data_IF_056157262489
#
_entry.id   IF_056157262489
#
_cell.length_a   1.000
_cell.length_b   1.000
_cell.length_c   1.000
_cell.angle_alpha   90.00
_cell.angle_beta   90.00
_cell.angle_gamma   90.00
#
_symmetry.space_group_name_H-M   'P 1'
#
loop_
_entity.id
_entity.type
_entity.pdbx_description
1 polymer ?
#
# COMPACT_ATOMS: atom_id res chain seq x y z
N UNK A 1 10.92 -17.80 15.14
CA UNK A 1 11.59 -19.04 14.69
C UNK A 1 11.62 -19.44 13.02
N UNK A 2 12.68 -20.05 12.88
CA UNK A 2 12.66 -20.17 11.96
C UNK A 2 13.56 -21.77 11.55
N UNK A 3 13.19 -22.73 10.94
CA UNK A 3 14.03 -23.89 10.64
C UNK A 3 15.01 -23.65 9.38
N UNK A 4 16.23 -24.22 9.21
CA UNK A 4 16.73 -24.42 7.91
C UNK A 4 17.78 -25.83 7.66
N UNK A 5 17.50 -26.44 6.73
CA UNK A 5 18.74 -27.27 6.44
C UNK A 5 20.36 -26.80 6.59
N UNK A 6 21.25 -27.42 7.37
CA UNK A 6 22.83 -27.07 7.43
C UNK A 6 23.39 -27.81 6.23
N UNK A 7 23.19 -28.66 6.71
CA UNK A 7 24.08 -30.08 6.31
C UNK A 7 23.04 -31.32 5.65
N UNK A 8 23.65 -32.27 4.44
CA UNK A 8 22.79 -33.03 4.18
C UNK A 8 23.85 -33.93 3.54
N UNK A 9 24.17 -35.44 4.75
CA UNK A 9 24.45 -36.55 3.50
C UNK A 9 23.85 -37.49 3.41
N UNK A 10 24.66 -38.36 2.82
CA UNK A 10 23.80 -39.81 2.03
C UNK A 10 22.20 -40.45 3.18
N UNK A 11 22.36 -40.76 4.04
CA UNK A 11 21.39 -41.45 5.42
C UNK A 11 20.99 -40.22 6.23
N UNK A 12 22.14 -39.45 6.33
CA UNK A 12 21.45 -38.14 7.12
C UNK A 12 21.29 -36.35 7.10
N UNK A 13 20.12 -36.05 7.58
CA UNK A 13 20.02 -34.80 7.44
C UNK A 13 20.10 -33.63 8.82
N UNK A 14 21.32 -32.62 8.99
CA UNK A 14 21.31 -31.67 9.98
C UNK A 14 20.20 -30.31 9.69
N UNK A 15 19.46 -30.27 10.31
CA UNK A 15 18.90 -29.40 11.05
C UNK A 15 19.04 -28.44 12.04
N UNK A 16 18.85 -26.57 11.08
CA UNK A 16 19.03 -26.00 12.84
C UNK A 16 17.68 -25.27 12.93
N UNK A 17 16.92 -25.38 14.13
CA UNK A 17 15.95 -24.70 14.63
C UNK A 17 16.94 -23.20 15.23
N UNK A 18 16.28 -21.81 14.57
CA UNK A 18 16.83 -20.64 14.89
C UNK A 18 16.27 -19.99 15.25
N UNK A 19 15.90 -19.50 16.70
CA UNK A 19 14.99 -18.22 17.27
C UNK A 19 15.58 -16.88 17.17
N UNK A 20 14.77 -15.98 16.68
CA UNK A 20 14.98 -14.70 16.27
C UNK A 20 15.05 -13.71 17.47
N UNK A 21 14.18 -14.15 18.70
CA UNK A 21 13.97 -13.08 19.59
C UNK A 21 14.07 -14.33 21.01
N UNK A 22 14.83 -13.73 22.21
CA UNK A 22 14.89 -13.92 23.14
C UNK A 22 13.63 -14.90 24.22
N UNK A 23 12.35 -14.89 23.11
CA UNK A 23 11.30 -15.45 23.81
C UNK A 23 11.76 -17.16 24.76
N UNK A 24 11.58 -17.05 26.04
CA UNK A 24 11.51 -17.96 26.63
C UNK A 24 10.29 -19.31 26.40
N UNK A 25 9.22 -19.10 25.75
CA UNK A 25 8.36 -19.85 25.16
C UNK A 25 8.74 -21.15 24.86
N UNK A 26 8.39 -22.60 24.87
CA UNK A 26 8.42 -23.15 24.62
C UNK A 26 8.19 -23.66 23.33
N UNK A 27 8.86 -24.31 22.05
CA UNK A 27 7.75 -24.46 20.70
C UNK A 27 8.51 -25.75 20.58
N UNK A 28 7.23 -26.25 19.85
CA UNK A 28 6.83 -27.74 19.31
C UNK A 28 7.42 -27.90 18.22
N UNK A 29 8.25 -29.12 17.89
CA UNK A 29 8.65 -29.45 16.74
C UNK A 29 7.97 -30.87 16.19
N UNK A 30 7.41 -30.82 14.97
CA UNK A 30 7.02 -31.93 14.33
C UNK A 30 7.80 -32.49 13.17
N UNK A 31 8.39 -33.72 13.56
CA UNK A 31 8.18 -34.60 12.08
C UNK A 31 7.71 -35.36 11.82
N UNK A 32 7.58 -35.79 10.09
CA UNK A 32 6.90 -36.24 9.66
C UNK A 32 7.82 -37.31 8.32
N UNK A 33 6.91 -38.58 8.20
CA UNK A 33 7.42 -39.49 6.91
C UNK A 33 5.93 -39.55 5.88
N UNK A 34 5.78 -39.24 4.92
CA UNK A 34 4.92 -39.24 4.08
C UNK A 34 4.02 -38.96 4.97
N UNK A 35 3.57 -37.46 5.39
CA UNK A 35 2.55 -36.57 5.90
C UNK A 35 2.31 -37.32 7.34
N UNK A 36 2.81 -38.60 7.78
CA UNK A 36 1.96 -39.07 9.05
C UNK A 36 3.36 -38.42 9.95
N UNK A 37 2.53 -38.31 11.45
CA UNK A 37 3.80 -37.99 12.53
C UNK A 37 4.53 -38.77 12.70
N UNK A 38 5.66 -38.65 13.01
CA UNK A 38 6.42 -39.69 13.29
C UNK A 38 7.15 -39.30 14.41
N UNK A 39 7.51 -38.01 14.81
CA UNK A 39 7.92 -37.27 16.39
C UNK A 39 7.11 -35.88 16.21
N UNK A 40 6.98 -36.19 17.89
CA UNK A 40 6.46 -34.50 18.03
C UNK A 40 7.53 -34.08 19.98
N UNK A 41 7.98 -33.11 20.01
CA UNK A 41 8.71 -32.91 20.74
C UNK A 41 9.01 -31.15 21.22
N UNK A 42 8.62 -30.89 22.61
CA UNK A 42 8.50 -29.46 22.93
C UNK A 42 9.90 -29.03 23.22
N UNK A 43 10.53 -28.60 22.43
CA UNK A 43 11.83 -27.78 22.74
C UNK A 43 11.80 -26.39 23.91
N UNK A 44 12.57 -26.21 24.93
CA UNK A 44 12.58 -24.98 24.99
C UNK A 44 12.96 -23.80 24.81
N UNK A 45 12.26 -22.88 25.10
CA UNK A 45 12.53 -21.67 24.43
C UNK A 45 13.91 -20.73 25.10
N UNK A 46 14.16 -19.83 24.80
CA UNK A 46 15.47 -18.83 24.93
C UNK A 46 17.04 -18.95 24.29
N UNK A 47 16.83 -20.38 23.50
CA UNK A 47 18.16 -20.69 22.90
C UNK A 47 17.92 -20.15 21.38
N UNK A 48 18.87 -19.29 21.20
CA UNK A 48 19.14 -18.64 19.81
C UNK A 48 19.36 -19.84 18.92
N UNK A 49 20.07 -21.06 18.80
CA UNK A 49 20.20 -21.85 17.54
C UNK A 49 20.17 -23.70 18.45
N UNK A 50 19.31 -24.18 17.93
CA UNK A 50 19.62 -26.16 18.63
C UNK A 50 19.32 -26.33 16.88
N UNK A 51 20.03 -27.40 17.15
CA UNK A 51 20.34 -28.57 15.98
C UNK A 51 20.01 -29.70 16.36
N UNK A 52 19.69 -30.36 15.02
CA UNK A 52 19.39 -31.78 15.45
C UNK A 52 19.69 -32.37 14.06
N UNK A 53 19.54 -34.02 14.05
CA UNK A 53 20.06 -34.63 13.28
C UNK A 53 18.69 -35.65 13.02
N UNK A 54 18.26 -36.09 11.50
CA UNK A 54 17.44 -37.15 11.37
C UNK A 54 17.95 -38.32 10.14
N UNK A 55 17.07 -38.75 10.51
CA UNK A 55 17.28 -40.14 9.39
C UNK A 55 16.59 -39.71 8.11
N UNK A 56 17.08 -40.12 6.89
CA UNK A 56 16.21 -39.40 5.46
C UNK A 56 15.23 -40.72 5.34
N UNK A 57 15.42 -41.76 5.58
CA UNK A 57 14.92 -42.76 5.56
C UNK A 57 13.46 -42.64 6.10
N UNK A 58 13.87 -41.98 7.51
CA UNK A 58 12.58 -42.02 8.26
C UNK A 58 11.81 -40.80 8.25
N UNK A 59 12.36 -39.24 8.22
CA UNK A 59 11.79 -38.22 8.23
C UNK A 59 11.93 -37.28 6.31
N UNK A 60 10.87 -36.87 6.43
CA UNK A 60 10.71 -36.70 4.96
C UNK A 60 10.32 -34.71 5.09
N UNK A 61 9.83 -34.42 6.11
CA UNK A 61 9.88 -33.36 6.94
C UNK A 61 9.22 -32.56 7.98
N UNK A 62 10.06 -31.29 8.44
CA UNK A 62 9.65 -31.00 9.70
C UNK A 62 8.81 -29.68 9.68
N UNK A 63 7.94 -29.42 10.87
CA UNK A 63 7.49 -28.28 10.92
C UNK A 63 7.68 -28.13 12.93
N UNK A 64 7.92 -26.69 12.64
CA UNK A 64 8.03 -25.95 13.80
C UNK A 64 6.86 -25.34 14.09
N UNK A 65 6.27 -25.24 15.56
CA UNK A 65 5.21 -24.41 15.79
C UNK A 65 3.77 -25.02 15.20
N UNK A 66 3.76 -26.51 14.84
CA UNK A 66 2.39 -26.64 13.63
C UNK A 66 0.98 -26.31 14.32
N UNK A 67 0.63 -25.68 15.52
CA UNK A 67 -0.30 -25.82 16.53
C UNK A 67 -0.51 -24.53 16.51
N UNK A 68 0.37 -23.60 15.91
CA UNK A 68 0.24 -21.90 15.70
C UNK A 68 0.14 -21.24 17.40
N UNK A 69 0.78 -21.79 18.62
CA UNK A 69 0.62 -21.55 19.89
C UNK A 69 1.22 -20.08 20.27
N UNK A 70 2.77 -20.21 19.56
CA UNK A 70 3.66 -19.04 19.70
C UNK A 70 3.10 -18.40 18.17
N UNK A 71 2.99 -17.20 18.33
CA UNK A 71 2.45 -15.93 17.63
C UNK A 71 3.85 -15.45 16.72
N UNK A 72 4.11 -15.58 15.53
CA UNK A 72 4.78 -15.72 14.46
C UNK A 72 4.57 -14.73 13.22
N UNK A 73 5.64 -13.45 12.54
CA UNK A 73 5.46 -12.89 11.47
C UNK A 73 5.48 -13.76 10.54
N UNK A 74 6.16 -14.47 10.54
CA UNK A 74 6.74 -14.98 9.45
C UNK A 74 6.53 -16.64 9.96
N UNK A 75 5.55 -16.92 9.48
CA UNK A 75 5.04 -18.50 9.45
C UNK A 75 5.48 -19.41 7.99
N UNK A 76 6.16 -18.92 7.27
CA UNK A 76 6.78 -19.43 6.17
C UNK A 76 7.95 -20.37 6.19
N UNK A 77 8.60 -19.92 6.88
CA UNK A 77 9.88 -20.73 7.31
C UNK A 77 9.96 -21.45 8.29
N UNK A 78 8.84 -22.14 9.00
CA UNK A 78 8.24 -22.72 9.74
C UNK A 78 8.68 -24.16 9.15
N UNK A 79 8.71 -24.13 8.38
CA UNK A 79 8.74 -25.97 7.66
C UNK A 79 9.92 -25.77 6.57
N UNK A 80 9.98 -27.35 6.14
CA UNK A 80 11.13 -27.65 5.60
C UNK A 80 10.92 -29.47 5.55
N UNK A 81 10.80 -28.80 3.69
CA UNK A 81 10.97 -30.63 3.20
C UNK A 81 12.80 -30.80 3.07
N UNK A 82 12.71 -32.23 3.24
CA UNK A 82 14.14 -32.61 3.15
C UNK A 82 14.31 -33.71 2.04
N UNK A 83 13.29 -33.88 0.86
CA UNK A 83 13.66 -34.86 -0.13
C UNK A 83 12.84 -34.03 -1.06
N UNK A 84 13.30 -33.21 -1.68
CA UNK A 84 13.33 -32.29 -2.69
C UNK A 84 11.95 -32.05 -3.54
N UNK A 85 11.71 -30.76 -2.97
CA UNK A 85 10.67 -29.72 -3.71
C UNK A 85 11.35 -28.10 -3.12
N UNK A 86 10.89 -27.44 -4.43
CA UNK A 86 11.10 -26.07 -4.97
C UNK A 86 9.81 -25.16 -3.94
N UNK A 87 8.89 -25.75 -3.42
CA UNK A 87 8.32 -25.39 -2.18
C UNK A 87 8.04 -26.20 -0.59
N UNK A 88 7.84 -25.60 0.29
CA UNK A 88 8.13 -26.41 1.24
C UNK A 88 6.83 -26.66 2.18
N UNK A 89 5.99 -25.72 1.52
CA UNK A 89 4.71 -26.28 1.73
C UNK A 89 3.55 -26.47 0.83
N UNK A 90 2.51 -27.58 0.74
CA UNK A 90 1.49 -27.72 -0.46
C UNK A 90 0.87 -26.38 -0.53
N UNK A 91 0.94 -26.09 -1.50
CA UNK A 91 -0.29 -25.07 -2.06
C UNK A 91 -1.65 -25.25 -2.37
N UNK A 92 -2.84 -24.27 -1.36
CA UNK A 92 -3.98 -24.65 -1.64
C UNK A 92 -4.84 -23.28 -2.84
N UNK A 93 -5.32 -23.50 -2.96
CA UNK A 93 -6.09 -22.73 -4.05
C UNK A 93 -7.59 -22.72 -3.09
N UNK A 94 -7.74 -21.21 -3.02
CA UNK A 94 -9.19 -21.35 -2.07
C UNK A 94 -9.88 -19.72 -2.27
N UNK A 95 -11.49 -20.20 -2.29
CA UNK A 95 -11.89 -18.88 -2.30
C UNK A 95 -12.18 -17.96 -0.83
N UNK A 96 -11.69 -16.76 -0.98
CA UNK A 96 -11.53 -15.65 -0.35
C UNK A 96 -10.28 -15.95 0.66
N UNK A 97 -10.26 -15.11 1.92
CA UNK A 97 -9.07 -15.30 2.88
C UNK A 97 -9.51 -15.72 4.04
N UNK A 98 -8.65 -17.00 4.57
CA UNK A 98 -8.73 -17.78 5.82
C UNK A 98 -7.46 -17.74 6.69
N UNK A 99 -7.59 -18.45 7.89
CA UNK A 99 -6.34 -17.88 9.04
C UNK A 99 -5.12 -18.82 8.32
N UNK A 100 -3.81 -18.25 8.41
CA UNK A 100 -2.78 -18.40 8.11
C UNK A 100 -2.65 -20.08 8.87
N UNK A 101 -2.02 -21.23 7.92
CA UNK A 101 -2.15 -22.44 8.59
C UNK A 101 -0.20 -22.83 8.09
N UNK A 102 0.28 -23.46 9.34
CA UNK A 102 1.64 -24.03 9.39
C UNK A 102 1.80 -25.06 8.36
N UNK A 103 0.76 -25.83 8.00
CA UNK A 103 1.13 -26.99 6.94
C UNK A 103 0.84 -26.91 5.67
N UNK A 104 0.10 -25.67 5.22
CA UNK A 104 0.13 -25.09 3.61
C UNK A 104 0.01 -23.58 3.35
N UNK A 105 0.58 -23.66 1.88
CA UNK A 105 0.45 -22.21 1.78
C UNK A 105 -0.77 -21.96 0.79
N UNK A 106 -1.43 -21.07 1.49
CA UNK A 106 -2.45 -20.48 0.49
C UNK A 106 -2.42 -19.66 -0.53
N UNK A 107 -3.48 -19.38 -1.47
CA UNK A 107 -3.61 -18.67 -3.19
C UNK A 107 -4.55 -18.86 -2.75
N UNK A 108 -5.27 -17.45 -2.82
CA UNK A 108 -6.73 -17.01 -2.84
C UNK A 108 -7.02 -16.40 -3.74
N UNK A 109 -8.26 -16.68 -4.13
CA UNK A 109 -9.10 -15.83 -4.97
C UNK A 109 -10.75 -15.59 -5.09
N UNK A 110 -10.65 -14.45 -5.95
CA UNK A 110 -12.12 -14.17 -5.64
C UNK A 110 -12.77 -13.53 -6.90
N UNK A 111 -13.75 -13.21 -7.46
CA UNK A 111 -14.33 -12.61 -8.56
C UNK A 111 -14.13 -11.19 -8.45
N UNK A 112 -13.41 -10.41 -9.28
CA UNK A 112 -13.39 -8.78 -9.47
C UNK A 112 -14.45 -8.13 -10.28
N UNK A 113 -15.32 -7.35 -10.08
CA UNK A 113 -16.23 -6.36 -10.62
C UNK A 113 -15.39 -4.97 -10.59
N UNK A 114 -15.09 -4.22 -11.43
CA UNK A 114 -15.07 -2.85 -11.30
C UNK A 114 -15.56 -2.37 -13.07
N UNK A 115 -15.49 -1.21 -12.74
CA UNK A 115 -16.28 -0.28 -13.87
C UNK A 115 -15.22 1.00 -14.21
N UNK A 116 -14.83 1.58 -15.25
CA UNK A 116 -14.68 2.41 -15.95
C UNK A 116 -15.22 2.99 -16.99
N UNK A 117 -15.10 4.39 -17.67
CA UNK A 117 -15.58 4.98 -18.25
C UNK A 117 -16.08 4.10 -20.01
N UNK A 118 -14.31 3.87 -20.10
CA UNK A 118 -14.07 3.38 -21.52
C UNK A 118 -14.04 2.13 -21.51
N UNK A 119 -13.44 1.36 -20.46
CA UNK A 119 -13.45 -0.41 -20.76
C UNK A 119 -15.07 -0.77 -20.54
N UNK A 120 -15.57 0.29 -19.68
CA UNK A 120 -17.11 -0.29 -19.11
C UNK A 120 -17.05 -1.19 -18.33
N UNK A 121 -17.84 -2.05 -17.96
CA UNK A 121 -17.90 -2.98 -17.26
C UNK A 121 -16.64 -4.33 -16.94
N UNK A 122 -15.63 -4.11 -16.09
CA UNK A 122 -14.40 -5.12 -15.89
C UNK A 122 -14.88 -6.40 -15.58
N UNK A 123 -14.61 -7.46 -16.32
CA UNK A 123 -15.20 -8.82 -15.47
C UNK A 123 -13.81 -9.64 -15.35
N UNK A 124 -13.97 -10.15 -14.05
CA UNK A 124 -12.29 -10.75 -13.61
C UNK A 124 -12.28 -11.36 -12.55
N UNK A 125 -10.78 -11.81 -12.16
CA UNK A 125 -10.43 -12.33 -10.78
C UNK A 125 -8.97 -12.04 -10.53
N UNK A 126 -9.78 -11.66 -8.85
CA UNK A 126 -8.26 -11.29 -7.95
C UNK A 126 -7.69 -12.74 -7.55
N UNK A 127 -6.03 -13.03 -7.70
CA UNK A 127 -5.62 -13.72 -7.04
C UNK A 127 -4.56 -13.54 -6.49
N UNK A 128 -4.15 -13.30 -4.93
CA UNK A 128 -3.59 -13.01 -3.89
C UNK A 128 -3.06 -13.83 -2.78
N UNK A 129 -2.07 -14.02 -2.33
CA UNK A 129 -1.33 -15.06 -1.43
C UNK A 129 -1.61 -14.07 0.33
N UNK A 130 -2.19 -12.64 0.28
CA UNK A 130 -2.61 -11.65 1.65
C UNK A 130 -3.58 -12.48 2.67
N UNK A 131 -3.21 -12.47 3.77
CA UNK A 131 -3.57 -12.56 4.34
C UNK A 131 -3.87 -11.59 5.60
N UNK A 132 -4.80 -11.93 6.72
CA UNK A 132 -5.14 -10.86 7.99
C UNK A 132 -3.93 -10.70 8.61
N UNK A 133 -2.90 -11.62 8.66
CA UNK A 133 -1.38 -11.17 9.47
C UNK A 133 -0.88 -11.01 8.13
N UNK A 134 0.37 -10.03 8.17
CA UNK A 134 1.12 -9.30 7.71
C UNK A 134 2.09 -10.49 7.07
N UNK A 135 1.97 -10.92 5.59
CA UNK A 135 3.11 -11.78 5.03
C UNK A 135 4.45 -11.16 4.60
N UNK A 136 5.94 -11.54 4.60
CA UNK A 136 6.86 -11.33 4.00
C UNK A 136 6.84 -10.73 2.82
N UNK A 137 6.44 -11.52 1.70
CA UNK A 137 6.03 -11.38 0.42
C UNK A 137 4.52 -11.58 -0.10
N UNK A 138 4.14 -10.57 -0.51
CA UNK A 138 3.35 -10.40 -1.16
C UNK A 138 2.71 -10.35 -2.36
N UNK A 139 1.88 -11.41 -3.12
CA UNK A 139 1.49 -11.01 -4.49
C UNK A 139 -0.25 -11.01 -5.05
N UNK A 140 -0.08 -9.99 -5.84
CA UNK A 140 -1.33 -9.81 -6.20
C UNK A 140 -1.46 -9.82 -7.75
N UNK A 141 -2.74 -10.15 -8.42
CA UNK A 141 -2.87 -10.44 -9.86
C UNK A 141 -4.05 -10.39 -9.90
N UNK A 142 -4.76 -9.41 -10.56
CA UNK A 142 -6.06 -8.78 -11.13
C UNK A 142 -6.24 -8.78 -12.79
N UNK A 143 -6.70 -9.66 -13.63
CA UNK A 143 -6.92 -9.74 -15.03
C UNK A 143 -8.46 -9.64 -14.89
N UNK A 144 -8.39 -8.63 -15.23
CA UNK A 144 -10.17 -8.25 -16.53
C UNK A 144 -10.12 -7.80 -17.72
N UNK A 145 -11.59 -8.35 -18.34
CA UNK A 145 -11.84 -8.19 -19.40
C UNK A 145 -13.06 -7.15 -19.14
N UNK A 146 -12.26 -6.20 -20.49
CA UNK A 146 -13.44 -4.81 -20.27
C UNK A 146 -14.60 -5.03 -21.17
N UNK A 147 -15.55 -5.14 -21.63
CA UNK A 147 -17.06 -4.72 -21.66
C UNK A 147 -17.00 -3.81 -23.46
N UNK A 148 -16.46 -3.08 -23.19
CA UNK A 148 -16.70 -2.38 -23.68
C UNK A 148 -15.30 -2.14 -25.05
N UNK A 149 -14.20 -2.60 -25.10
CA UNK A 149 -13.11 -2.42 -25.31
C UNK A 149 -12.55 -3.88 -25.60
N UNK A 150 -13.44 -4.87 -25.28
CA UNK A 150 -13.48 -6.19 -25.80
C UNK A 150 -11.87 -6.28 -25.31
N UNK A 151 -11.02 -6.22 -24.44
CA UNK A 151 -9.61 -6.19 -24.35
C UNK A 151 -9.22 -6.61 -22.67
N UNK A 152 -7.92 -7.40 -22.64
CA UNK A 152 -7.87 -7.51 -21.60
C UNK A 152 -7.31 -6.46 -20.85
N UNK A 153 -7.88 -6.29 -19.91
CA UNK A 153 -7.03 -5.01 -18.78
C UNK A 153 -6.45 -5.32 -17.30
N UNK A 154 -5.67 -4.84 -16.02
CA UNK A 154 -5.79 -5.53 -15.31
C UNK A 154 -4.50 -4.79 -14.36
N UNK A 155 -4.47 -5.47 -13.21
CA UNK A 155 -3.00 -5.35 -12.50
C UNK A 155 -2.46 -6.33 -12.06
N UNK A 156 -0.95 -6.02 -12.04
CA UNK A 156 -0.10 -6.87 -10.54
C UNK A 156 0.27 -6.33 -9.76
N UNK A 157 1.01 -6.20 -8.88
CA UNK A 157 1.87 -6.64 -7.72
C UNK A 157 3.05 -7.26 -7.41
N UNK A 158 3.63 -7.48 -6.89
CA UNK A 158 4.56 -8.35 -5.88
C UNK A 158 5.69 -7.44 -4.75
N UNK A 159 5.39 -7.60 -3.75
CA UNK A 159 6.04 -7.02 -2.98
C UNK A 159 6.53 -8.06 -2.00
N UNK A 160 7.98 -7.78 -1.63
CA UNK A 160 8.56 -8.24 -0.27
C UNK A 160 8.82 -6.90 1.17
N UNK A 161 8.89 -7.49 2.40
CA UNK A 161 8.98 -6.43 3.54
C UNK A 161 9.80 -7.53 4.49
N UNK A 162 11.08 -7.54 4.73
CA UNK A 162 11.95 -7.68 5.99
C UNK A 162 11.51 -6.53 7.05
N UNK A 163 11.41 -7.30 8.50
CA UNK A 163 11.37 -6.82 9.33
C UNK A 163 12.39 -6.60 10.24
N UNK A 164 12.71 -5.58 11.29
CA UNK A 164 13.78 -5.42 12.47
C UNK A 164 13.33 -5.74 13.35
N UNK A 165 13.58 -5.87 14.33
CA UNK A 165 13.26 -5.89 15.83
C UNK A 165 13.68 -5.04 16.60
N UNK A 166 15.12 -5.12 16.76
CA UNK A 166 15.79 -4.43 17.29
C UNK A 166 16.41 -3.05 17.52
N UNK A 167 16.73 -3.21 15.91
CA UNK A 167 16.47 -1.36 15.07
C UNK A 167 15.79 -0.41 15.73
N UNK A 168 16.25 0.85 15.58
CA UNK A 168 15.08 1.78 15.20
C UNK A 168 14.44 1.85 13.40
N UNK A 169 15.43 1.30 12.57
CA UNK A 169 14.57 0.58 11.61
C UNK A 169 13.58 0.01 11.42
N UNK A 170 12.12 0.19 11.21
CA UNK A 170 11.29 -1.19 11.67
C UNK A 170 11.20 -2.50 10.29
N UNK A 171 11.16 -2.05 9.23
CA UNK A 171 10.94 -2.72 8.14
C UNK A 171 11.50 -2.00 6.92
N UNK A 172 12.10 -2.44 6.13
CA UNK A 172 12.13 -2.19 4.41
C UNK A 172 11.21 -3.34 3.65
N UNK A 173 10.35 -2.49 3.11
CA UNK A 173 9.64 -3.15 1.84
C UNK A 173 10.38 -2.70 0.48
N UNK A 174 10.31 -3.85 -0.93
CA UNK A 174 10.56 -3.59 -2.10
C UNK A 174 9.77 -4.11 -2.78
N UNK A 175 9.00 -3.43 -4.06
CA UNK A 175 8.14 -4.18 -5.06
C UNK A 175 8.08 -3.66 -5.87
N UNK A 176 7.15 -4.24 -7.05
CA UNK A 176 6.93 -3.75 -7.77
C UNK A 176 5.39 -3.77 -8.56
N UNK A 177 4.86 -2.60 -9.14
CA UNK A 177 3.51 -2.45 -9.36
C UNK A 177 3.59 -2.62 -11.42
N UNK A 178 2.45 -3.50 -11.92
CA UNK A 178 2.49 -2.98 -13.01
C UNK A 178 0.38 -2.82 -13.10
N UNK A 179 0.06 -1.91 -13.97
CA UNK A 179 -1.22 -2.24 -14.54
C UNK A 179 -1.73 -1.23 -15.75
N UNK A 180 -2.47 -1.91 -16.26
CA UNK A 180 -2.76 -1.08 -17.50
C UNK A 180 -4.79 -1.09 -17.75
N UNK A 181 -5.23 0.25 -18.01
CA UNK A 181 -6.23 0.25 -18.27
C UNK A 181 -6.49 1.45 -19.76
N UNK A 182 -8.06 1.51 -20.25
CA UNK A 182 -8.29 2.35 -21.19
C UNK A 182 -8.65 3.72 -20.04
N UNK A 183 -7.68 4.84 -20.77
CA UNK A 183 -8.24 6.14 -20.10
C UNK A 183 -8.65 7.13 -20.98
N UNK A 184 -9.39 6.95 -22.11
CA UNK A 184 -9.91 7.20 -23.14
C UNK A 184 -10.37 6.54 -24.00
N UNK A 185 -11.16 6.33 -25.48
CA UNK A 185 -11.66 5.50 -26.15
C UNK A 185 -10.74 5.18 -26.85
N UNK A 186 -10.49 3.77 -27.62
CA UNK A 186 -9.31 3.47 -28.02
C UNK A 186 -7.30 4.06 -27.11
N UNK A 187 -7.86 4.49 -26.52
CA UNK A 187 -6.33 4.69 -25.62
C UNK A 187 -6.09 4.33 -24.30
N UNK A 188 -5.11 3.46 -24.19
CA UNK A 188 -4.42 2.69 -22.97
C UNK A 188 -3.09 3.30 -22.68
N UNK A 189 -2.93 3.08 -21.21
CA UNK A 189 -1.84 3.22 -20.78
C UNK A 189 -1.36 2.27 -20.34
N UNK A 190 0.23 1.91 -19.87
CA UNK A 190 0.87 1.22 -18.98
C UNK A 190 1.49 1.38 -18.19
N UNK A 191 0.79 1.38 -16.94
CA UNK A 191 2.20 2.10 -15.09
C UNK A 191 3.00 0.75 -14.69
N UNK A 192 4.42 1.19 -15.08
CA UNK A 192 5.33 0.31 -14.77
C UNK A 192 5.88 0.96 -12.89
N UNK A 193 5.60 0.48 -11.83
CA UNK A 193 5.96 0.89 -10.49
C UNK A 193 6.89 0.36 -9.53
N UNK A 194 8.35 0.20 -10.23
CA UNK A 194 9.05 0.03 -8.72
C UNK A 194 9.04 0.80 -7.54
N UNK A 195 8.90 0.32 -6.50
CA UNK A 195 8.97 1.03 -5.18
C UNK A 195 9.87 -0.01 -3.62
N UNK A 196 10.93 1.24 -2.76
CA UNK A 196 11.49 1.44 -2.16
C UNK A 196 11.09 1.95 -1.14
N UNK A 197 10.34 1.37 0.09
CA UNK A 197 9.85 1.98 1.48
C UNK A 197 10.66 1.50 2.92
N UNK A 198 11.29 2.04 3.32
CA UNK A 198 11.42 2.51 4.72
C UNK A 198 10.85 3.05 6.14
N UNK A 199 10.57 2.22 7.25
CA UNK A 199 9.71 2.89 8.01
C UNK A 199 10.75 2.59 9.36
N UNK A 200 10.22 3.45 9.90
CA UNK A 200 10.89 3.29 11.37
C UNK A 200 10.41 3.67 12.30
N UNK A 201 11.06 3.27 13.70
CA UNK A 201 10.04 3.75 14.99
C UNK A 201 11.16 4.28 15.99
N UNK A 202 11.45 5.39 15.71
CA UNK A 202 11.91 6.34 16.26
C UNK A 202 12.43 5.86 17.58
N UNK A 203 11.14 5.90 18.51
CA UNK A 203 10.86 5.83 19.90
C UNK A 203 10.71 4.24 20.34
N UNK A 204 10.53 3.42 19.26
CA UNK A 204 10.64 2.06 20.07
C UNK A 204 9.20 1.48 19.44
N UNK A 205 8.88 0.03 19.95
CA UNK A 205 7.87 -0.99 19.80
C UNK A 205 6.60 -0.18 20.48
N UNK A 206 6.90 0.34 21.67
CA UNK A 206 5.81 1.18 22.57
C UNK A 206 5.42 2.52 22.04
N UNK A 207 6.20 2.95 21.49
CA UNK A 207 5.86 4.36 20.83
C UNK A 207 4.60 4.57 19.82
N UNK A 208 3.84 5.58 19.58
CA UNK A 208 2.69 5.49 18.17
C UNK A 208 3.81 6.30 17.21
N UNK A 209 4.57 6.94 17.40
CA UNK A 209 5.47 7.64 16.22
C UNK A 209 5.85 6.41 14.93
N UNK A 210 5.94 6.97 14.21
CA UNK A 210 6.49 6.36 12.84
C UNK A 210 7.17 7.25 12.31
N UNK A 211 8.06 7.07 11.39
CA UNK A 211 8.69 7.78 10.17
C UNK A 211 8.77 6.71 9.15
N UNK A 212 8.66 7.62 7.47
CA UNK A 212 8.57 6.62 7.11
C UNK A 212 9.36 7.65 5.46
N UNK A 213 9.84 6.48 5.01
CA UNK A 213 10.60 7.23 3.45
C UNK A 213 10.60 6.11 2.57
N UNK A 214 9.88 6.27 1.51
CA UNK A 214 9.38 5.87 0.08
C UNK A 214 9.80 6.83 -0.88
N UNK A 215 10.84 5.42 -1.94
CA UNK A 215 11.12 5.97 -3.06
C UNK A 215 10.13 5.22 -4.22
N UNK A 216 9.55 5.93 -5.02
CA UNK A 216 8.75 5.57 -5.97
C UNK A 216 9.13 5.85 -7.31
N UNK A 217 9.17 4.72 -8.16
CA UNK A 217 9.78 4.95 -9.58
C UNK A 217 8.40 4.70 -10.46
N UNK A 218 8.07 5.79 -11.47
CA UNK A 218 6.83 5.28 -12.45
C UNK A 218 7.27 5.44 -13.83
N UNK A 219 7.35 4.80 -14.85
CA UNK A 219 7.59 4.76 -15.81
C UNK A 219 5.60 4.49 -16.54
N UNK A 220 5.95 5.35 -17.66
CA UNK A 220 4.01 5.84 -18.08
C UNK A 220 4.55 5.49 -19.38
N UNK A 221 3.40 4.48 -20.12
CA UNK A 221 3.50 4.63 -21.67
C UNK A 221 2.17 4.78 -21.39
N UNK A 222 1.61 5.36 -22.87
CA UNK A 222 0.17 5.98 -23.19
C UNK A 222 0.22 5.13 -25.00
N UNK A 223 -1.13 4.75 -25.14
CA UNK A 223 -1.45 4.49 -26.90
C UNK A 223 -2.20 6.00 -27.26
N UNK A 224 -1.84 6.47 -28.32
CA UNK A 224 -2.87 7.27 -29.14
C UNK A 224 -3.96 6.94 -29.23
N UNK A 225 -4.69 7.24 -30.55
CA UNK A 225 -5.97 7.42 -30.77
C UNK A 225 -5.40 6.14 -31.85
N UNK A 226 -4.42 6.33 -32.51
CA UNK A 226 -4.06 4.89 -33.80
C UNK A 226 -3.85 3.02 -32.60
N UNK A 227 -3.74 3.46 -31.32
CA UNK A 227 -2.78 2.54 -30.61
C UNK A 227 -1.41 2.16 -30.84
N UNK A 228 -1.06 3.46 -31.01
CA UNK A 228 0.27 3.28 -31.33
C UNK A 228 1.15 4.31 -29.95
N UNK A 229 2.35 3.21 -29.84
CA UNK A 229 2.97 3.30 -28.35
C UNK A 229 3.39 4.91 -28.26
N UNK A 230 2.90 5.61 -27.80
CA UNK A 230 3.78 7.16 -27.55
C UNK A 230 5.14 7.03 -26.83
N UNK A 231 5.62 7.68 -26.93
CA UNK A 231 7.16 7.80 -26.23
C UNK A 231 6.66 8.18 -24.76
N UNK A 232 7.14 6.75 -23.81
CA UNK A 232 7.13 7.08 -22.38
C UNK A 232 7.39 7.94 -21.24
N UNK A 233 6.81 8.65 -20.80
CA UNK A 233 7.43 9.29 -19.08
C UNK A 233 7.83 8.91 -18.39
N UNK A 234 8.75 9.29 -18.00
CA UNK A 234 9.37 9.20 -16.38
C UNK A 234 9.51 9.91 -15.30
N UNK A 235 8.44 9.48 -13.51
CA UNK A 235 8.54 10.18 -12.78
C UNK A 235 9.11 9.25 -11.73
N UNK A 236 10.16 10.34 -10.50
CA UNK A 236 10.28 9.87 -9.41
C UNK A 236 10.12 10.45 -8.58
N UNK A 237 9.50 9.92 -7.31
CA UNK A 237 9.09 10.85 -6.23
C UNK A 237 10.29 10.17 -4.82
N UNK A 238 10.66 11.11 -3.98
CA UNK A 238 11.02 10.69 -2.70
C UNK A 238 10.15 11.08 -1.58
N UNK A 239 9.37 10.41 -1.20
CA UNK A 239 7.95 10.83 0.20
C UNK A 239 8.74 10.73 1.55
N UNK A 240 8.29 11.45 2.42
CA UNK A 240 8.69 11.29 3.70
C UNK A 240 7.74 11.58 4.14
N UNK A 241 7.13 10.96 5.60
CA UNK A 241 6.41 10.93 6.66
C UNK A 241 6.54 10.68 8.03
N UNK A 242 5.93 11.71 9.00
CA UNK A 242 6.29 11.45 9.87
C UNK A 242 4.88 11.61 10.65
N UNK A 243 4.23 10.48 11.56
CA UNK A 243 2.94 10.38 11.97
C UNK A 243 3.33 9.83 13.54
N UNK A 244 2.45 10.74 14.53
CA UNK A 244 2.20 10.33 15.85
C UNK A 244 0.92 10.55 16.46
N UNK A 245 0.36 10.18 16.88
CA UNK A 245 -0.58 9.89 17.90
C UNK A 245 -1.17 9.02 18.05
N UNK A 246 -2.54 8.97 18.76
CA UNK A 246 -3.65 7.88 19.59
C UNK A 246 -4.86 8.07 19.44
N UNK A 247 -5.86 7.28 20.11
CA UNK A 247 -7.25 7.20 19.68
C UNK A 247 -7.80 8.93 19.78
N UNK A 248 -7.32 9.79 20.81
CA UNK A 248 -7.75 11.17 20.91
C UNK A 248 -7.00 12.62 19.98
N UNK A 249 -6.15 12.30 19.64
CA UNK A 249 -5.30 13.24 18.87
C UNK A 249 -4.43 12.41 17.68
N UNK A 250 -4.05 13.26 15.83
CA UNK A 250 -2.97 12.55 15.54
C UNK A 250 -2.49 13.81 15.10
N UNK A 251 -1.02 13.66 14.53
CA UNK A 251 -0.46 14.90 13.78
C UNK A 251 0.60 14.21 12.62
N UNK A 252 0.35 14.86 11.84
CA UNK A 252 1.21 13.83 10.76
C UNK A 252 2.20 15.35 9.77
N UNK A 253 3.53 14.92 9.48
CA UNK A 253 3.82 15.75 8.68
C UNK A 253 4.15 15.33 7.70
N UNK A 254 4.11 15.18 6.03
CA UNK A 254 4.68 14.81 4.61
C UNK A 254 5.44 15.79 4.25
N UNK A 255 6.69 15.36 3.36
CA UNK A 255 7.16 16.09 2.33
C UNK A 255 6.97 15.49 0.96
N UNK A 256 7.25 15.71 -0.09
CA UNK A 256 7.02 14.83 -1.41
C UNK A 256 8.70 15.49 -2.36
N UNK A 257 9.07 15.44 -2.73
CA UNK A 257 9.75 15.66 -3.93
C UNK A 257 10.15 14.65 -5.24
N UNK A 258 9.60 15.86 -6.63
CA UNK A 258 9.10 14.20 -7.77
C UNK A 258 10.41 15.26 -8.15
N UNK A 259 10.86 14.35 -9.63
CA UNK A 259 11.46 14.61 -10.37
C UNK A 259 10.83 13.91 -11.61
N UNK A 260 10.26 14.66 -12.77
CA UNK A 260 9.83 13.96 -14.64
C UNK A 260 10.87 14.07 -15.37
N UNK A 261 10.90 14.26 -16.42
CA UNK A 261 11.50 14.57 -17.47
C UNK A 261 11.57 15.70 -18.10
N UNK A 262 10.40 17.07 -17.60
CA UNK A 262 10.24 18.15 -18.05
C UNK A 262 10.40 19.09 -16.36
N UNK A 263 9.71 18.21 -15.22
CA UNK A 263 9.45 19.22 -14.29
C UNK A 263 10.06 18.62 -12.70
N UNK A 264 10.41 19.42 -11.85
CA UNK A 264 10.57 19.41 -10.20
C UNK A 264 9.31 19.67 -9.57
N UNK A 265 8.69 19.13 -8.97
CA UNK A 265 8.18 19.42 -7.88
C UNK A 265 8.31 18.87 -6.39
N UNK A 266 7.95 19.41 -5.55
CA UNK A 266 8.28 19.93 -3.73
C UNK A 266 7.00 20.08 -3.35
N UNK A 267 7.00 19.35 -2.29
CA UNK A 267 5.57 20.08 -1.11
C UNK A 267 5.48 19.37 0.02
N UNK A 268 4.74 20.14 0.92
CA UNK A 268 5.25 19.70 1.88
C UNK A 268 3.64 19.85 2.68
N UNK A 269 3.21 18.78 3.44
CA UNK A 269 1.90 18.80 4.46
C UNK A 269 2.12 18.62 5.75
N UNK A 270 1.44 19.68 6.72
CA UNK A 270 0.92 19.39 8.00
C UNK A 270 -0.06 18.98 8.74
N UNK A 271 -0.74 17.88 9.01
CA UNK A 271 -1.99 17.68 9.22
C UNK A 271 -1.87 17.48 11.13
N UNK A 272 -2.92 17.49 11.63
CA UNK A 272 -3.96 17.63 13.26
C UNK A 272 -4.80 17.42 13.09
N UNK A 273 -5.56 16.54 14.05
CA UNK A 273 -6.45 15.83 14.43
C UNK A 273 -6.93 15.91 16.04
N UNK A 274 -7.57 16.45 16.27
CA UNK A 274 -7.97 16.36 17.82
C UNK A 274 -9.27 16.24 18.36
N UNK A 275 -9.91 15.09 18.85
CA UNK A 275 -11.09 14.61 19.73
C UNK A 275 -11.38 15.62 20.85
N UNK A 276 -11.99 16.19 20.93
CA UNK A 276 -12.23 16.98 21.90
C UNK A 276 -13.53 16.44 23.04
N UNK A 277 -14.65 15.51 22.59
CA UNK A 277 -15.34 15.04 23.26
C UNK A 277 -15.67 13.80 22.25
N UNK A 278 -16.96 12.98 22.73
CA UNK A 278 -16.95 11.41 22.22
C UNK A 278 -17.58 12.23 20.51
N UNK A 279 -17.16 11.18 19.60
CA UNK A 279 -17.60 11.49 17.95
C UNK A 279 -17.48 13.09 17.56
N UNK A 280 -16.76 14.57 18.59
CA UNK A 280 -16.29 15.45 17.95
C UNK A 280 -15.20 15.75 18.30
N UNK A 281 -14.80 16.27 17.05
CA UNK A 281 -13.30 16.48 16.79
C UNK A 281 -13.20 17.67 15.84
N UNK A 282 -12.08 18.61 15.83
CA UNK A 282 -11.43 19.52 15.00
C UNK A 282 -9.92 18.86 13.92
N UNK A 283 -9.91 19.12 13.28
CA UNK A 283 -8.98 19.03 12.25
C UNK A 283 -8.21 20.19 11.28
N UNK A 284 -7.17 20.13 11.15
CA UNK A 284 -6.79 20.93 10.16
C UNK A 284 -5.48 20.62 9.57
N UNK A 285 -4.95 21.37 8.26
CA UNK A 285 -4.44 20.95 7.14
C UNK A 285 -3.00 21.59 6.71
N UNK A 286 -2.01 22.11 6.82
CA UNK A 286 -1.29 23.02 5.70
C UNK A 286 -0.67 22.34 4.78
N UNK A 287 -0.97 23.25 3.36
CA UNK A 287 0.19 22.42 2.41
C UNK A 287 0.69 23.73 1.94
N UNK A 288 1.92 23.63 1.38
CA UNK A 288 2.62 24.17 0.78
C UNK A 288 2.96 23.73 -0.49
N UNK A 289 3.34 24.10 -1.94
CA UNK A 289 3.80 23.33 -3.14
C UNK A 289 4.28 24.14 -3.82
N UNK A 290 5.62 23.72 -4.29
CA UNK A 290 6.60 24.25 -5.74
C UNK A 290 6.99 23.71 -6.22
N UNK A 291 6.60 23.87 -7.87
CA UNK A 291 6.73 23.49 -9.38
C UNK A 291 7.30 24.13 -10.11
N UNK A 292 8.83 23.70 -10.69
CA UNK A 292 9.27 24.42 -11.58
C UNK A 292 9.04 22.85 -13.32
N UNK A 293 8.42 23.36 -14.12
CA UNK A 293 8.42 22.51 -15.03
C UNK A 293 8.75 23.74 -16.20
N UNK A 294 9.31 23.22 -16.86
CA UNK A 294 10.35 23.79 -18.44
C UNK A 294 9.53 23.55 -19.47
N UNK A 295 8.54 22.95 -19.63
CA UNK A 295 7.84 22.25 -20.88
C UNK A 295 6.11 23.33 -20.79
N UNK A 296 6.02 23.70 -19.52
CA UNK A 296 4.11 24.67 -19.21
C UNK A 296 3.50 23.82 -20.05
N UNK A 297 3.80 22.49 -19.72
CA UNK A 297 2.63 22.04 -20.70
C UNK A 297 1.33 21.97 -19.51
N UNK A 298 0.91 22.03 -18.18
CA UNK A 298 -0.09 22.26 -16.94
C UNK A 298 -0.39 20.89 -16.56
N UNK A 299 0.24 19.85 -17.45
CA UNK A 299 0.05 18.12 -16.95
C UNK A 299 0.42 17.94 -15.47
N UNK A 300 1.36 19.18 -15.03
CA UNK A 300 2.53 18.58 -13.81
C UNK A 300 1.65 19.40 -12.52
N UNK A 301 0.66 20.21 -12.69
CA UNK A 301 0.45 21.31 -11.69
C UNK A 301 -0.34 20.69 -10.48
N UNK A 302 -0.16 22.12 -9.59
CA UNK A 302 -0.74 21.32 -8.53
C UNK A 302 -2.42 21.32 -8.55
N UNK A 303 -3.11 20.36 -8.05
CA UNK A 303 -4.62 20.52 -8.35
C UNK A 303 -5.08 21.15 -7.10
N UNK A 304 -6.35 22.05 -7.34
CA UNK A 304 -6.49 23.23 -5.94
C UNK A 304 -7.43 22.15 -5.61
N UNK A 305 -8.84 21.42 -6.35
CA UNK A 305 -10.31 21.15 -5.92
C UNK A 305 -10.39 19.86 -6.71
N UNK A 306 -9.21 19.30 -7.85
CA UNK A 306 -9.20 17.96 -8.18
C UNK A 306 -7.95 17.60 -8.34
N UNK A 307 -7.46 16.49 -8.35
CA UNK A 307 -6.48 15.81 -8.19
C UNK A 307 -5.61 15.83 -10.10
N UNK A 308 -4.30 16.35 -10.31
CA UNK A 308 -3.76 16.05 -11.33
C UNK A 308 -3.29 15.04 -11.28
N UNK A 309 -3.64 13.99 -11.97
CA UNK A 309 -3.17 12.62 -11.90
C UNK A 309 -2.92 12.12 -12.64
N UNK A 310 -1.51 12.90 -13.39
CA UNK A 310 -0.50 12.51 -14.10
C UNK A 310 -0.04 11.50 -14.62
N UNK A 311 0.20 10.68 -13.12
CA UNK A 311 0.76 9.15 -12.83
C UNK A 311 -0.05 7.99 -12.86
N UNK A 312 -0.97 8.12 -13.10
CA UNK A 312 -2.36 7.43 -12.87
C UNK A 312 -2.37 6.83 -11.78
N UNK A 313 -1.92 7.59 -10.64
CA UNK A 313 -2.04 6.92 -9.94
C UNK A 313 -3.36 6.44 -8.50
N UNK A 314 -4.27 7.09 -9.20
CA UNK A 314 -5.75 7.21 -8.22
C UNK A 314 -6.69 6.20 -9.87
N UNK A 315 -7.02 5.19 -9.00
CA UNK A 315 -8.05 4.38 -9.26
C UNK A 315 -9.54 4.54 -8.53
N UNK A 316 -10.33 5.68 -9.36
CA UNK A 316 -11.85 6.03 -8.83
C UNK A 316 -12.50 6.05 -9.72
N UNK A 317 -13.71 5.86 -9.56
CA UNK A 317 -15.10 5.48 -10.68
C UNK A 317 -14.74 6.98 -11.86
N UNK A 318 -14.95 8.39 -11.18
CA UNK A 318 -15.30 9.03 -11.77
C UNK A 318 -14.09 9.97 -12.24
N UNK A 319 -12.68 9.19 -12.50
CA UNK A 319 -11.78 9.69 -13.03
C UNK A 319 -11.27 10.59 -13.91
N UNK A 320 -12.14 10.09 -14.78
CA UNK A 320 -11.89 10.69 -16.42
C UNK A 320 -13.63 11.25 -16.76
N UNK A 321 -14.81 11.31 -15.42
CA UNK A 321 -15.81 11.91 -16.03
C UNK A 321 -15.73 13.66 -16.17
N UNK A 322 -16.25 14.06 -16.59
CA UNK A 322 -16.45 15.98 -16.54
C UNK A 322 -17.39 16.18 -15.87
N UNK A 323 -18.72 15.34 -16.00
CA UNK A 323 -19.99 15.76 -15.41
C UNK A 323 -20.50 14.77 -14.78
N UNK A 324 -21.71 15.04 -14.43
CA UNK A 324 -22.64 13.88 -14.02
C UNK A 324 -22.34 13.55 -12.39
N UNK A 325 -22.92 12.27 -12.17
CA UNK A 325 -22.98 11.97 -10.58
C UNK A 325 -21.86 11.50 -10.36
N UNK A 326 -20.72 10.36 -11.25
CA UNK A 326 -19.23 10.22 -10.96
C UNK A 326 -18.03 11.45 -11.23
N UNK A 327 -18.64 12.28 -11.68
CA UNK A 327 -17.41 13.42 -11.52
C UNK A 327 -17.87 14.20 -10.46
N UNK A 328 -18.56 13.87 -9.42
CA UNK A 328 -18.84 14.52 -7.76
C UNK A 328 -18.11 13.76 -6.81
N UNK A 329 -17.19 12.70 -7.59
CA UNK A 329 -16.44 12.28 -6.30
C UNK A 329 -15.19 13.17 -6.15
N UNK A 330 -15.37 13.13 -4.73
CA UNK A 330 -14.07 14.09 -3.93
C UNK A 330 -12.89 13.06 -3.92
N UNK A 331 -11.82 13.45 -4.34
CA UNK A 331 -10.31 12.94 -4.22
C UNK A 331 -9.09 13.96 -3.35
N UNK A 332 -8.91 14.12 -2.23
CA UNK A 332 -7.86 15.50 -1.50
C UNK A 332 -7.03 15.59 -2.31
N UNK A 333 -7.02 16.94 -3.31
CA UNK A 333 -6.21 17.83 -4.10
C UNK A 333 -5.18 18.20 -3.36
N UNK A 334 -4.12 18.47 -4.19
CA UNK A 334 -2.77 18.79 -3.07
C UNK A 334 -3.18 20.24 -2.64
N UNK A 335 -3.78 21.29 -2.89
CA UNK A 335 -4.84 22.21 -2.34
C UNK A 335 -5.66 22.27 -0.77
N UNK A 336 -6.83 20.48 -1.31
CA UNK A 336 -7.54 20.12 -1.04
C UNK A 336 -9.17 21.03 -0.33
N UNK A 337 -9.42 21.88 -1.74
CA UNK A 337 -10.36 22.22 -1.76
C UNK A 337 -11.83 21.14 -2.02
N UNK A 338 -12.90 21.51 -1.47
CA UNK A 338 -14.24 21.12 -1.97
C UNK A 338 -15.24 20.95 -2.94
N UNK A 339 -15.38 22.43 -3.01
CA UNK A 339 -16.02 22.62 -4.33
C UNK A 339 -14.94 23.36 -5.60
N UNK A 340 -15.64 23.73 -6.37
CA UNK A 340 -15.29 24.04 -7.65
C UNK A 340 -14.91 25.32 -7.93
N UNK A 341 -13.01 25.20 -7.97
CA UNK A 341 -12.59 27.09 -7.74
C UNK A 341 -12.07 26.96 -9.06
N UNK A 342 -12.73 27.97 -9.53
CA UNK A 342 -12.50 28.35 -10.92
C UNK A 342 -10.79 28.64 -11.73
N UNK A 343 -9.97 29.02 -10.50
CA UNK A 343 -8.46 28.64 -10.45
C UNK A 343 -8.18 27.18 -10.60
N UNK A 344 -8.54 26.00 -11.16
CA UNK A 344 -8.06 24.85 -10.83
C UNK A 344 -6.79 24.29 -10.59
N UNK A 345 -6.09 25.14 -10.81
CA UNK A 345 -4.36 24.50 -10.93
C UNK A 345 -3.92 25.80 -10.77
N UNK A 346 -2.57 25.37 -10.06
CA UNK A 346 -1.56 26.26 -9.44
C UNK A 346 0.00 25.55 -10.16
N UNK A 347 0.92 26.32 -11.04
CA UNK A 347 1.72 26.06 -11.59
C UNK A 347 3.37 26.44 -11.21
N UNK A 348 2.81 27.40 -10.37
CA UNK A 348 4.34 27.86 -9.82
C UNK A 348 4.60 27.23 -8.50
N UNK A 349 3.52 28.15 -7.31
CA UNK A 349 3.58 27.60 -5.70
C UNK A 349 2.30 27.59 -6.15
N UNK A 350 1.90 26.99 -4.57
CA UNK A 350 0.22 26.91 -3.92
C UNK A 350 0.69 26.81 -2.35
N UNK A 351 -0.45 27.43 -1.72
CA UNK A 351 -0.14 27.09 -0.33
C UNK A 351 -1.48 27.15 -0.09
N UNK A 352 -1.97 26.43 1.20
CA UNK A 352 -3.49 25.98 1.07
C UNK A 352 -3.36 26.25 2.98
N UNK A 353 -4.59 26.24 3.45
CA UNK A 353 -5.21 25.68 4.91
C UNK A 353 -6.49 25.12 4.67
N UNK A 354 -7.05 23.96 5.20
CA UNK A 354 -8.14 23.26 5.16
C UNK A 354 -8.31 23.07 7.16
N UNK A 355 -9.43 23.58 7.09
CA UNK A 355 -10.08 23.75 8.38
C UNK A 355 -11.07 23.17 8.63
N UNK A 356 -11.68 21.67 9.73
CA UNK A 356 -12.96 21.36 9.85
C UNK A 356 -13.25 21.38 11.29
N UNK A 357 -14.58 21.05 11.62
CA UNK A 357 -14.89 20.77 13.09
C UNK A 357 -16.32 20.82 13.21
N UNK A 358 -16.52 19.50 13.73
CA UNK A 358 -17.51 18.97 14.47
C UNK A 358 -18.62 20.01 14.99
N UNK A 359 -19.89 20.07 14.56
CA UNK A 359 -20.95 20.70 15.01
C UNK A 359 -22.09 19.93 16.09
N UNK A 360 -22.22 19.37 15.45
CA UNK A 360 -23.19 17.50 16.15
C UNK A 360 -23.22 16.49 15.08
N UNK A 361 -23.26 15.02 15.77
CA UNK A 361 -22.25 13.98 15.80
C UNK A 361 -21.05 13.98 14.40
N UNK A 362 -21.88 13.34 13.35
CA UNK A 362 -21.24 13.39 12.07
C UNK A 362 -21.61 15.02 11.22
N UNK A 363 -22.06 15.35 11.14
CA UNK A 363 -22.24 17.12 11.20
C UNK A 363 -20.85 18.41 11.23
N UNK A 364 -20.07 18.77 10.01
CA UNK A 364 -19.05 19.11 10.76
C UNK A 364 -18.98 20.40 9.58
N UNK A 365 -18.90 21.30 10.14
CA UNK A 365 -18.34 22.85 9.37
C UNK A 365 -16.52 22.59 9.11
N UNK A 366 -16.69 22.83 7.80
CA UNK A 366 -14.89 22.89 7.01
C UNK A 366 -15.21 24.44 6.40
N UNK A 367 -13.55 24.57 6.36
CA UNK A 367 -13.15 25.73 5.58
C UNK A 367 -11.63 25.83 4.65
N UNK A 368 -12.01 26.07 3.47
CA UNK A 368 -10.19 25.73 2.95
C UNK A 368 -10.67 27.16 2.46
N UNK A 369 -8.66 27.90 2.69
CA UNK A 369 -8.56 28.97 2.22
C UNK A 369 -6.69 29.18 1.57
N UNK A 370 -7.05 29.53 0.58
CA UNK A 370 -5.47 29.20 -0.27
C UNK A 370 -5.00 30.26 -0.95
N UNK A 371 -3.68 30.68 -1.30
CA UNK A 371 -3.59 31.43 -2.33
C UNK A 371 -2.35 30.53 -3.31
N UNK A 372 -2.82 31.02 -4.71
CA UNK A 372 -2.39 30.22 -5.85
C UNK A 372 -1.53 31.31 -6.51
N UNK A 373 -0.14 30.52 -7.33
CA UNK A 373 0.71 31.33 -8.04
C UNK A 373 0.83 30.93 -9.25
N UNK A 374 0.28 31.58 -10.38
CA UNK A 374 0.36 30.75 -11.85
C UNK A 374 1.04 31.58 -12.61
N UNK A 375 2.08 31.25 -13.59
CA UNK A 375 3.15 32.21 -14.24
C UNK A 375 1.97 33.18 -14.92
N UNK A 376 2.72 34.12 -15.53
CA UNK A 376 2.37 35.31 -15.85
C UNK A 376 1.08 36.48 -15.13
N UNK A 377 0.46 35.33 -13.77
CA UNK A 377 -0.37 35.98 -13.43
C UNK A 377 0.05 36.45 -12.13
N UNK A 378 -0.95 37.53 -11.79
CA UNK A 378 -0.61 38.06 -10.22
C UNK A 378 -1.29 36.64 -9.63
N UNK A 379 -0.56 36.92 -7.83
CA UNK A 379 -1.67 35.80 -6.90
C UNK A 379 -2.63 36.27 -7.01
N UNK A 380 -3.60 34.49 -6.48
CA UNK A 380 -5.01 34.86 -6.35
C UNK A 380 -5.60 34.07 -4.74
N UNK A 381 -6.05 34.70 -4.01
CA UNK A 381 -6.64 34.43 -3.16
C UNK A 381 -8.15 33.69 -3.66
N UNK A 382 -8.43 32.42 -2.58
CA UNK A 382 -8.43 31.61 -3.01
C UNK A 382 -9.87 30.81 -1.43
N UNK A 383 -10.68 30.94 -2.11
CA UNK A 383 -11.53 30.19 -0.26
C UNK A 383 -12.84 29.51 -0.76
N UNK A 384 -13.64 28.62 0.19
CA UNK A 384 -14.31 27.71 -0.04
C UNK A 384 -14.49 27.45 1.61
N UNK A 385 -16.14 27.01 2.13
CA UNK A 385 -16.55 27.12 3.37
C UNK A 385 -17.83 26.43 2.90
N UNK A 386 -18.18 25.16 3.68
CA UNK A 386 -19.64 24.68 4.31
C UNK A 386 -19.89 24.12 4.86
N UNK A 387 -20.82 22.85 4.70
CA UNK A 387 -20.75 22.06 5.69
C UNK A 387 -20.68 20.32 5.16
N UNK A 388 -20.28 19.43 6.13
CA UNK A 388 -19.95 18.14 5.76
C UNK A 388 -20.73 17.12 6.73
N UNK A 389 -21.75 16.22 6.01
CA UNK A 389 -21.63 14.65 6.93
C UNK A 389 -20.93 13.65 6.57
N UNK A 390 -20.42 13.49 7.49
CA UNK A 390 -19.10 11.98 7.82
C UNK A 390 -20.23 10.84 8.25
N UNK A 391 -20.71 10.10 7.06
CA UNK A 391 -21.88 9.17 7.10
C UNK A 391 -20.89 7.67 8.06
N UNK A 392 -19.61 7.42 7.14
CA UNK A 392 -18.90 6.67 8.28
C UNK A 392 -17.46 7.31 8.65
N UNK A 393 -17.07 7.56 9.66
CA UNK A 393 -15.67 7.97 9.55
C UNK A 393 -14.77 8.00 8.92
N UNK A 394 -13.94 8.69 8.35
CA UNK A 394 -13.17 8.63 7.20
C UNK A 394 -13.11 7.86 6.10
N UNK A 395 -14.48 7.28 6.00
CA UNK A 395 -14.67 6.36 4.79
C UNK A 395 -15.78 7.17 3.60
N UNK A 396 -16.86 7.33 4.39
CA UNK A 396 -17.71 7.67 3.30
C UNK A 396 -18.74 9.70 4.16
N UNK A 397 -18.32 10.59 3.28
CA UNK A 397 -18.55 11.79 3.67
C UNK A 397 -19.41 12.29 2.15
N UNK A 398 -19.97 13.57 3.21
CA UNK A 398 -21.26 14.17 1.97
C UNK A 398 -20.31 15.77 2.09
N UNK A 399 -19.97 16.56 0.54
CA UNK A 399 -19.93 18.11 1.03
C UNK A 399 -20.80 18.84 0.06
N UNK A 400 -21.30 19.77 1.14
CA UNK A 400 -22.28 20.59 0.94
C UNK A 400 -21.66 21.97 0.85
N UNK A 401 -20.93 22.57 -0.25
CA UNK A 401 -20.32 24.02 -0.18
C UNK A 401 -21.45 24.79 -0.32
#
# INVERSE_FOLDING_TARGET
YAIRQISKSDNLFEVELVSYTKAQNPVKLNSYEKDKLVSSVWLPGGEEKQRFTYDRAKVDKIVVNPDQRVLEVNTNNNNIRLNKSLTTRERKLRMFEDIPSSQYASTYFAPNLTYNAYDGLLTGVVIHNGLVLRQPTTVYFSPQYGSKEMTLSGAFSIRHRSFYQKNKLASISYGFGFESYHFNVNQRYYRYHPQVKATFRPEGLASNKRALIELDLISLFQEDKNKELLNGSFNSSLNYAHVNGNSSWSKGFGATLQFGDSFTKLSASYRNRKYYREGRQYAYRLFLGLLSDSNHSGNYDFGVSRVNDYSFAYNLLGRSETSGFFSQQYVLAEAGFKSFIPTQTANQWLISANLSTTLWRGLEIYSDIGLVKNRRQSEHFIYDAGLSLNIVQDYLGLYFP
#
